data_IF_971809909739
#
_entry.id   IF_971809909739
#
_cell.length_a   1.000
_cell.length_b   1.000
_cell.length_c   1.000
_cell.angle_alpha   90.00
_cell.angle_beta   90.00
_cell.angle_gamma   90.00
#
_symmetry.space_group_name_H-M   'P 1'
#
loop_
_entity.id
_entity.type
_entity.pdbx_description
1 polymer ?
#
# COMPACT_ATOMS: atom_id res chain seq x y z
N UNK A 1 0.26 20.81 25.46
CA UNK A 1 -0.45 19.49 24.90
C UNK A 1 0.46 19.83 22.87
N UNK A 2 -0.76 20.59 22.26
CA UNK A 2 -0.69 20.22 20.96
C UNK A 2 1.04 20.91 20.33
N UNK A 3 0.90 22.19 21.10
CA UNK A 3 2.37 22.67 20.75
C UNK A 3 3.85 22.13 20.63
N UNK A 4 3.29 21.24 21.64
CA UNK A 4 4.55 20.23 22.17
C UNK A 4 4.31 19.20 21.04
N UNK A 5 3.26 18.04 20.69
CA UNK A 5 3.40 17.16 19.56
C UNK A 5 3.74 18.00 18.31
N UNK A 6 3.51 19.04 17.91
CA UNK A 6 4.03 19.94 16.84
C UNK A 6 5.99 19.91 16.86
N UNK A 7 5.92 20.46 17.56
CA UNK A 7 7.66 20.37 17.81
C UNK A 7 8.21 19.11 17.64
N UNK A 8 6.92 17.96 18.01
CA UNK A 8 8.36 16.20 18.28
C UNK A 8 7.58 16.36 16.63
N UNK A 9 6.95 16.33 16.30
CA UNK A 9 6.53 16.30 14.55
C UNK A 9 7.47 17.09 13.98
N UNK A 10 7.83 18.06 14.25
CA UNK A 10 8.81 18.37 13.23
C UNK A 10 9.93 17.68 13.42
N UNK A 11 10.61 17.72 14.98
CA UNK A 11 11.87 16.59 14.84
C UNK A 11 12.08 15.37 14.41
N UNK A 12 10.71 15.04 14.28
CA UNK A 12 10.58 13.39 13.34
C UNK A 12 10.45 14.04 11.72
N UNK A 13 10.05 14.59 11.23
CA UNK A 13 9.93 15.14 10.02
C UNK A 13 11.76 15.57 9.66
N UNK A 14 12.63 16.07 10.71
CA UNK A 14 14.09 16.23 10.18
C UNK A 14 14.71 15.45 10.44
N UNK A 15 14.36 13.78 10.96
CA UNK A 15 15.21 13.03 11.15
C UNK A 15 15.92 12.79 12.19
N UNK A 16 15.38 14.09 13.05
CA UNK A 16 16.66 13.77 14.81
C UNK A 16 15.48 13.05 15.80
N UNK A 17 14.65 12.37 15.43
CA UNK A 17 13.96 11.75 16.37
C UNK A 17 14.68 10.47 16.55
N UNK A 18 14.93 10.20 17.37
CA UNK A 18 15.79 8.96 18.07
C UNK A 18 14.37 8.06 19.16
N UNK A 19 14.34 6.45 18.59
CA UNK A 19 13.35 5.79 19.64
C UNK A 19 14.52 5.75 20.67
N UNK A 20 14.39 5.73 21.81
CA UNK A 20 14.37 5.11 22.93
C UNK A 20 14.64 4.01 23.54
N UNK A 21 16.06 2.95 23.66
CA UNK A 21 15.70 1.59 23.79
C UNK A 21 14.36 1.37 25.11
N UNK A 22 14.87 1.82 26.30
CA UNK A 22 13.82 1.53 27.15
C UNK A 22 12.39 2.18 26.71
N UNK A 23 12.21 2.67 25.87
CA UNK A 23 10.28 2.28 25.67
C UNK A 23 9.65 1.39 25.54
N UNK A 24 8.76 1.09 25.39
CA UNK A 24 8.15 0.08 25.28
C UNK A 24 7.76 0.09 23.69
N UNK A 25 7.13 0.75 23.16
CA UNK A 25 6.68 1.44 21.99
C UNK A 25 6.72 2.93 21.73
N UNK A 26 6.33 3.08 20.52
CA UNK A 26 6.05 4.89 19.86
C UNK A 26 5.52 5.51 20.71
N UNK A 27 4.35 4.78 21.50
CA UNK A 27 3.08 6.04 21.77
C UNK A 27 3.85 6.16 23.76
N UNK A 28 4.28 5.19 23.83
CA UNK A 28 4.94 5.36 25.23
C UNK A 28 6.59 6.08 25.37
N UNK A 29 7.07 5.97 24.10
CA UNK A 29 8.24 7.17 23.94
C UNK A 29 7.13 8.73 23.89
N UNK A 30 6.60 9.02 23.12
CA UNK A 30 5.50 10.13 22.52
C UNK A 30 5.20 10.71 23.99
N UNK A 31 4.68 9.73 24.76
CA UNK A 31 4.15 10.01 26.42
C UNK A 31 5.04 10.55 27.59
N UNK A 32 6.24 10.01 27.06
CA UNK A 32 7.44 10.16 27.82
C UNK A 32 8.25 11.37 27.84
N UNK A 33 8.27 11.79 26.32
CA UNK A 33 8.66 13.04 26.19
C UNK A 33 7.76 14.39 26.43
N UNK A 34 6.69 14.13 26.22
CA UNK A 34 5.12 15.19 26.18
C UNK A 34 5.67 14.91 27.68
N UNK A 35 5.52 14.10 29.00
CA UNK A 35 6.09 14.51 30.36
C UNK A 35 6.78 14.82 31.11
N UNK A 36 8.54 14.78 30.17
CA UNK A 36 9.67 15.38 29.98
C UNK A 36 9.70 16.75 30.50
N UNK A 37 8.75 17.53 29.26
CA UNK A 37 8.68 18.51 28.79
C UNK A 37 7.37 19.74 29.58
N UNK A 38 6.47 18.93 29.96
CA UNK A 38 5.26 19.33 30.27
C UNK A 38 4.83 18.98 31.78
N UNK A 39 5.40 17.93 32.41
CA UNK A 39 5.31 17.77 34.19
C UNK A 39 3.79 16.72 33.41
N UNK A 40 3.15 17.08 34.36
CA UNK A 40 1.43 16.61 35.24
C UNK A 40 0.61 16.87 33.65
N UNK A 41 0.94 17.52 32.94
CA UNK A 41 0.04 18.17 31.66
C UNK A 41 0.30 17.34 30.17
N UNK A 42 1.64 16.73 30.55
CA UNK A 42 1.89 15.76 29.80
C UNK A 42 1.42 14.61 29.70
N UNK A 43 1.12 13.87 31.37
CA UNK A 43 0.60 12.65 31.38
C UNK A 43 -0.89 12.63 30.87
N UNK A 44 -1.97 14.16 31.20
CA UNK A 44 -3.09 14.01 30.66
C UNK A 44 -3.54 13.81 29.61
N UNK A 45 -2.52 13.23 28.58
CA UNK A 45 -2.52 12.96 26.85
C UNK A 45 -3.41 11.83 26.59
N UNK A 46 -3.42 10.92 27.38
CA UNK A 46 -4.02 9.33 27.85
C UNK A 46 -5.45 9.59 28.17
N UNK A 47 -5.96 10.92 28.69
CA UNK A 47 -7.31 10.90 29.00
C UNK A 47 -8.22 10.25 27.79
N UNK A 48 -9.37 9.17 28.52
CA UNK A 48 -10.11 8.63 27.58
C UNK A 48 -9.98 7.83 26.59
N UNK A 49 -8.55 7.73 26.51
CA UNK A 49 -7.94 6.70 25.18
C UNK A 49 -7.32 5.29 26.10
N UNK A 50 -7.21 4.27 25.54
CA UNK A 50 -6.26 2.81 25.46
C UNK A 50 -5.40 3.12 24.52
N UNK A 51 -4.78 2.29 25.33
CA UNK A 51 -3.32 1.30 23.83
C UNK A 51 -3.89 1.13 22.93
N UNK A 52 -5.39 0.44 23.45
CA UNK A 52 -6.11 -0.72 22.34
C UNK A 52 -6.30 -0.02 20.99
N UNK A 53 -7.00 1.04 21.32
CA UNK A 53 -8.20 1.79 20.49
C UNK A 53 -7.29 2.97 19.51
N UNK A 54 -5.97 3.09 20.27
CA UNK A 54 -5.00 4.16 19.99
C UNK A 54 -4.03 3.67 18.70
N UNK A 55 -3.69 2.04 19.12
CA UNK A 55 -2.70 1.68 17.71
C UNK A 55 -3.78 1.14 16.74
N UNK A 56 -5.59 0.68 17.20
CA UNK A 56 -5.82 0.85 15.95
C UNK A 56 -6.22 2.05 14.96
N UNK A 57 -6.31 3.23 15.71
CA UNK A 57 -6.41 4.21 15.33
C UNK A 57 -5.16 4.33 14.00
N UNK A 58 -4.10 4.54 14.83
CA UNK A 58 -2.75 4.78 13.63
C UNK A 58 -2.56 3.81 12.33
N UNK A 59 -2.96 2.33 12.59
CA UNK A 59 -2.40 1.84 11.76
C UNK A 59 -4.15 1.72 10.79
N UNK A 60 -4.59 2.03 10.90
CA UNK A 60 -6.03 2.85 10.08
C UNK A 60 -5.47 4.09 9.08
N UNK A 61 -4.67 4.96 10.12
CA UNK A 61 -4.33 6.19 9.26
C UNK A 61 -3.29 5.15 8.50
N UNK A 62 -2.45 5.10 8.62
CA UNK A 62 -1.17 4.25 7.87
C UNK A 62 -1.71 3.45 6.36
N UNK A 63 -2.45 2.54 6.84
CA UNK A 63 -3.22 1.89 5.94
C UNK A 63 -4.07 2.59 4.94
N UNK A 64 -4.28 3.88 5.19
CA UNK A 64 -5.15 5.05 4.47
C UNK A 64 -4.34 5.62 3.30
N UNK A 65 -3.16 5.79 4.08
CA UNK A 65 -2.06 6.56 3.44
C UNK A 65 -1.35 5.56 1.99
N UNK A 66 -1.13 4.22 2.85
CA UNK A 66 -0.48 3.75 1.86
C UNK A 66 -1.02 3.06 0.74
N UNK A 67 -2.70 2.61 1.08
CA UNK A 67 -3.80 2.74 -0.27
C UNK A 67 -3.79 4.15 -0.90
N UNK A 68 -3.15 5.15 -0.40
CA UNK A 68 -3.71 5.92 -1.63
C UNK A 68 -2.38 6.31 -2.66
N UNK A 69 -1.33 6.00 -2.13
CA UNK A 69 0.04 5.43 -2.84
C UNK A 69 -0.12 4.56 -3.53
N UNK A 70 -0.52 3.23 -3.37
CA UNK A 70 -0.60 2.43 -3.87
C UNK A 70 -1.68 2.82 -5.40
N UNK A 71 -3.05 3.27 -5.30
CA UNK A 71 -3.79 3.35 -6.22
C UNK A 71 -3.33 4.60 -7.17
N UNK A 72 -2.40 5.57 -6.81
CA UNK A 72 -1.76 6.48 -7.55
C UNK A 72 -0.96 5.88 -8.55
N UNK A 73 -0.24 4.70 -8.15
CA UNK A 73 0.58 3.78 -9.17
C UNK A 73 -0.04 2.96 -9.57
N UNK A 74 -0.74 2.44 -8.99
CA UNK A 74 -1.83 1.77 -9.91
C UNK A 74 -2.70 2.49 -11.20
N UNK A 75 -2.55 3.44 -10.95
CA UNK A 75 -3.53 4.52 -12.13
C UNK A 75 -2.56 4.95 -13.08
N UNK A 76 -1.02 5.50 -12.53
CA UNK A 76 -0.17 5.21 -13.21
C UNK A 76 0.26 4.48 -14.47
N UNK A 77 0.10 3.11 -13.66
CA UNK A 77 0.61 1.97 -14.73
C UNK A 77 -0.06 2.00 -15.37
N UNK A 78 -2.16 1.77 -15.19
CA UNK A 78 -3.33 1.75 -16.08
C UNK A 78 -2.99 2.88 -17.35
N UNK A 79 -2.85 4.21 -16.95
CA UNK A 79 -2.54 4.81 -17.80
C UNK A 79 -1.49 4.48 -18.85
N UNK A 80 -0.35 4.54 -18.89
CA UNK A 80 0.39 3.69 -19.93
C UNK A 80 0.00 2.70 -20.22
N UNK A 81 -0.46 1.57 -19.54
CA UNK A 81 -0.77 0.30 -20.35
C UNK A 81 -2.03 0.72 -21.28
N UNK A 82 -2.90 1.49 -21.02
CA UNK A 82 -4.23 1.92 -22.25
C UNK A 82 -3.26 2.83 -22.91
N UNK A 83 -2.12 3.51 -23.11
CA UNK A 83 -1.26 4.06 -23.83
C UNK A 83 -0.99 3.43 -24.91
N UNK A 84 -0.03 2.61 -24.43
CA UNK A 84 0.52 1.66 -25.25
C UNK A 84 -0.04 0.11 -25.93
N UNK A 85 -1.62 0.31 -25.16
CA UNK A 85 -2.61 -0.54 -26.10
C UNK A 85 -3.18 0.17 -26.91
N UNK A 86 -3.61 1.35 -27.22
CA UNK A 86 -3.68 1.77 -28.15
C UNK A 86 -2.73 2.36 -29.03
N UNK A 87 -1.81 2.76 -29.11
CA UNK A 87 -0.17 3.34 -29.82
C UNK A 87 0.13 1.55 -30.56
N UNK A 88 -0.31 0.34 -29.90
CA UNK A 88 0.35 -0.95 -30.70
C UNK A 88 -0.94 -1.59 -30.71
N UNK A 89 -1.97 -1.38 -31.33
CA UNK A 89 -3.24 -1.66 -31.40
C UNK A 89 -3.08 -2.63 -32.83
N UNK A 90 -2.65 -2.31 -33.44
CA UNK A 90 -2.08 -3.14 -34.71
C UNK A 90 -1.27 -3.68 -34.98
N UNK A 91 -0.40 -3.49 -33.96
CA UNK A 91 1.42 -4.19 -34.25
C UNK A 91 0.80 -6.20 -33.44
N UNK A 92 1.30 -6.97 -34.47
CA UNK A 92 0.09 -8.61 -34.45
C UNK A 92 1.58 -8.92 -33.62
N UNK A 93 1.01 -9.75 -32.29
CA UNK A 93 1.67 -10.63 -31.72
C UNK A 93 0.83 -12.10 -31.71
N UNK A 94 1.61 -13.16 -31.85
CA UNK A 94 1.29 -14.11 -31.75
C UNK A 94 0.41 -14.73 -30.41
N UNK A 95 -0.82 -15.32 -30.34
CA UNK A 95 -1.30 -15.49 -29.37
C UNK A 95 -0.28 -16.84 -28.58
N UNK A 96 -0.63 -16.97 -27.58
CA UNK A 96 -0.22 -18.26 -26.77
C UNK A 96 -0.97 -19.14 -26.20
N UNK A 97 -1.10 -20.96 -26.06
CA UNK A 97 -1.81 -21.31 -25.04
C UNK A 97 -1.02 -22.69 -24.58
N UNK A 98 -0.40 -22.46 -23.49
CA UNK A 98 0.52 -23.98 -22.96
C UNK A 98 1.55 -23.64 -23.37
N UNK A 99 2.31 -22.03 -23.60
CA UNK A 99 3.42 -21.77 -24.22
C UNK A 99 3.52 -22.22 -25.97
N UNK A 100 2.20 -23.15 -26.57
CA UNK A 100 1.65 -23.19 -28.12
C UNK A 100 1.87 -21.93 -28.61
N UNK A 101 1.82 -21.79 -30.40
CA UNK A 101 1.39 -20.54 -31.21
C UNK A 101 -0.52 -20.78 -31.05
N UNK A 102 -1.19 -20.10 -31.26
CA UNK A 102 -2.56 -20.47 -31.45
C UNK A 102 -3.03 -19.33 -32.16
N UNK A 103 -4.14 -18.59 -31.80
CA UNK A 103 -4.68 -17.42 -32.67
C UNK A 103 -3.41 -16.19 -32.82
N UNK A 104 -3.72 -15.32 -34.06
CA UNK A 104 -2.94 -14.19 -34.29
C UNK A 104 -3.50 -13.21 -32.66
N UNK A 105 -2.96 -12.25 -32.28
CA UNK A 105 -3.40 -11.42 -31.61
C UNK A 105 -2.61 -10.03 -31.80
N UNK A 106 -2.53 -9.27 -31.17
CA UNK A 106 -1.56 -8.05 -31.05
C UNK A 106 -1.32 -7.37 -29.71
N UNK A 107 -0.13 -6.77 -29.63
CA UNK A 107 0.89 -6.17 -28.69
C UNK A 107 -0.69 -4.85 -27.89
N UNK A 108 -1.67 -4.10 -28.59
CA UNK A 108 -2.86 -3.50 -28.39
C UNK A 108 -3.56 -4.56 -27.23
N UNK A 109 -4.42 -5.74 -28.07
CA UNK A 109 -4.65 -6.50 -26.60
C UNK A 109 -4.04 -6.97 -25.40
N UNK A 110 -2.84 -7.20 -25.70
CA UNK A 110 -1.47 -7.60 -24.60
C UNK A 110 -1.54 -6.87 -23.36
N UNK A 111 -1.47 -5.25 -23.94
CA UNK A 111 -1.56 -4.29 -23.02
C UNK A 111 -2.78 -4.46 -22.25
N UNK A 112 -3.48 -3.97 -23.39
CA UNK A 112 -5.30 -3.44 -22.75
C UNK A 112 -5.68 -4.85 -21.76
N UNK A 113 -5.41 -6.07 -21.98
CA UNK A 113 -5.56 -7.15 -20.90
C UNK A 113 -4.81 -6.92 -19.03
N UNK A 114 -3.93 -6.28 -19.79
CA UNK A 114 -2.76 -6.43 -17.86
C UNK A 114 -3.63 -4.98 -17.53
N UNK A 115 -4.13 -3.71 -18.26
CA UNK A 115 -4.94 -2.36 -17.90
C UNK A 115 -6.26 -3.05 -17.15
N UNK A 116 -7.06 -3.89 -17.55
CA UNK A 116 -8.14 -4.20 -17.67
C UNK A 116 -8.40 -4.71 -16.54
N UNK A 117 -7.41 -5.83 -16.17
CA UNK A 117 -6.82 -6.81 -14.88
C UNK A 117 -6.79 -5.56 -13.70
N UNK A 118 -5.95 -4.70 -13.90
CA UNK A 118 -5.72 -3.61 -13.05
C UNK A 118 -7.06 -3.06 -12.57
N UNK A 119 -8.14 -2.79 -13.16
CA UNK A 119 -9.47 -2.38 -12.89
C UNK A 119 -9.91 -3.26 -11.75
N UNK A 120 -10.03 -4.94 -11.98
CA UNK A 120 -10.16 -5.67 -11.35
C UNK A 120 -9.76 -5.69 -9.92
N UNK A 121 -8.13 -5.40 -9.99
CA UNK A 121 -7.40 -4.97 -8.28
C UNK A 121 -7.68 -4.39 -7.79
N UNK A 122 -8.22 -3.07 -8.58
CA UNK A 122 -8.62 -2.07 -7.95
C UNK A 122 -10.01 -2.18 -6.82
N UNK A 123 -10.50 -2.70 -7.49
CA UNK A 123 -12.22 -3.35 -6.46
C UNK A 123 -11.67 -3.83 -5.53
N UNK A 124 -10.44 -4.68 -5.10
CA UNK A 124 -10.51 -5.15 -4.00
C UNK A 124 -9.74 -4.43 -2.84
N UNK A 125 -8.84 -3.04 -3.87
CA UNK A 125 -8.57 -2.02 -2.95
C UNK A 125 -9.40 -1.03 -2.44
N UNK A 126 -10.28 -0.31 -2.94
CA UNK A 126 -11.73 0.01 -2.75
C UNK A 126 -12.32 -0.57 -1.44
N UNK A 127 -12.36 -2.11 -1.48
CA UNK A 127 -13.02 -2.50 -0.19
C UNK A 127 -12.02 -2.79 0.38
N UNK A 128 -10.80 -2.86 0.56
CA UNK A 128 -9.66 -2.49 1.71
C UNK A 128 -9.73 -0.99 2.06
N UNK A 129 -9.87 0.08 1.73
CA UNK A 129 -10.07 1.16 1.93
C UNK A 129 -11.58 1.31 2.57
N UNK A 130 -12.22 0.36 2.34
CA UNK A 130 -13.70 1.04 2.81
C UNK A 130 -13.76 0.83 4.27
N UNK A 131 -12.67 -0.57 4.97
CA UNK A 131 -12.67 -1.21 6.05
C UNK A 131 -11.70 -0.31 6.69
N UNK A 132 -10.53 0.08 6.03
CA UNK A 132 -9.29 0.86 6.88
C UNK A 132 -9.82 2.29 7.30
N UNK A 133 -10.97 2.96 6.57
CA UNK A 133 -11.70 4.17 6.51
C UNK A 133 -12.84 4.25 7.72
N UNK A 134 -12.81 3.45 8.76
CA UNK A 134 -13.46 3.53 10.06
C UNK A 134 -12.76 3.45 10.77
N UNK A 135 -13.38 4.38 11.63
CA UNK A 135 -12.47 5.50 12.89
C UNK A 135 -12.99 4.23 14.37
N UNK A 136 -11.60 3.89 14.92
CA UNK A 136 -11.75 2.90 15.68
C UNK A 136 -11.69 3.71 17.40
N UNK A 137 -11.30 4.74 17.20
CA UNK A 137 -11.17 5.62 18.51
C UNK A 137 -12.45 5.87 18.86
N UNK A 138 -12.12 5.84 20.68
CA UNK A 138 -13.27 6.14 21.52
C UNK A 138 -13.65 4.45 21.70
N UNK A 139 -13.08 3.55 21.19
CA UNK A 139 -13.65 2.19 21.73
C UNK A 139 -12.65 1.61 22.77
N UNK A 140 -11.94 2.43 23.94
CA UNK A 140 -10.92 2.60 24.57
C UNK A 140 -10.29 0.74 24.71
N UNK A 141 -10.43 0.53 25.92
CA UNK A 141 -10.09 -0.93 25.76
C UNK A 141 -10.91 -2.12 25.31
N UNK A 142 -11.87 -1.46 24.65
CA UNK A 142 -12.91 -2.62 23.65
C UNK A 142 -14.28 -2.09 24.31
N UNK A 143 -14.13 -1.79 25.03
CA UNK A 143 -15.96 -1.77 25.73
C UNK A 143 -16.26 -0.04 25.68
N UNK A 144 -15.46 0.92 24.98
CA UNK A 144 -16.17 2.29 25.08
C UNK A 144 -15.47 3.00 26.38
N UNK A 145 -15.57 4.45 26.27
CA UNK A 145 -14.74 5.20 27.44
C UNK A 145 -16.07 5.63 28.34
N UNK A 146 -15.87 5.41 29.41
CA UNK A 146 -16.04 6.36 30.35
C UNK A 146 -16.48 7.90 30.49
N UNK A 147 -15.48 8.49 29.52
CA UNK A 147 -15.50 9.98 29.04
C UNK A 147 -16.43 9.94 28.32
N UNK A 148 -17.12 11.23 28.31
CA UNK A 148 -18.32 11.80 27.03
C UNK A 148 -17.33 12.66 26.35
N UNK A 149 -17.02 11.25 25.21
CA UNK A 149 -15.57 11.81 23.98
C UNK A 149 -16.89 11.82 22.94
N UNK A 150 -16.74 12.80 22.17
CA UNK A 150 -17.33 13.29 20.70
C UNK A 150 -16.51 12.47 19.32
N UNK A 151 -17.35 11.39 19.00
CA UNK A 151 -16.35 10.33 18.68
C UNK A 151 -16.52 10.79 16.95
N UNK A 152 -17.35 11.42 16.79
CA UNK A 152 -18.24 12.10 15.22
C UNK A 152 -16.88 13.13 15.45
N UNK A 153 -16.56 14.21 15.92
CA UNK A 153 -15.36 15.06 16.01
C UNK A 153 -14.11 14.40 16.01
N UNK A 154 -13.74 13.57 16.50
CA UNK A 154 -12.36 12.74 16.31
C UNK A 154 -12.49 12.09 14.52
N UNK A 155 -13.71 11.29 14.10
CA UNK A 155 -13.56 10.97 12.90
C UNK A 155 -13.70 12.13 11.84
N UNK A 156 -14.16 13.59 11.92
CA UNK A 156 -14.00 14.52 11.15
C UNK A 156 -12.49 15.06 10.89
N UNK A 157 -12.09 14.92 12.45
CA UNK A 157 -10.76 15.88 12.57
C UNK A 157 -9.60 14.58 11.84
N UNK A 158 -9.48 13.44 12.06
CA UNK A 158 -8.33 11.91 11.51
C UNK A 158 -9.53 11.50 10.12
N UNK A 159 -10.39 12.87 9.62
CA UNK A 159 -10.86 12.27 7.95
C UNK A 159 -10.93 10.96 7.45
N UNK A 160 -11.59 10.45 8.72
CA UNK A 160 -12.50 8.62 8.75
C UNK A 160 -13.64 9.38 7.75
N UNK A 161 -14.29 8.70 6.87
CA UNK A 161 -15.52 8.67 6.12
C UNK A 161 -16.75 8.40 7.59
N UNK A 162 -16.25 7.39 8.22
CA UNK A 162 -17.84 6.92 9.67
C UNK A 162 -16.60 6.27 10.55
N UNK A 163 -17.42 5.86 11.56
CA UNK A 163 -17.40 5.48 12.87
C UNK A 163 -17.34 3.90 12.45
N UNK A 164 -16.21 2.86 13.55
CA UNK A 164 -16.41 1.87 13.74
C UNK A 164 -17.33 1.92 14.96
N UNK A 165 -18.79 1.67 14.98
CA UNK A 165 -19.94 1.76 15.69
C UNK A 165 -19.82 1.36 17.33
N UNK A 166 -19.46 -0.18 17.07
CA UNK A 166 -19.40 -0.68 18.19
C UNK A 166 -18.42 -1.42 18.75
N UNK A 167 -17.84 -0.56 19.70
CA UNK A 167 -16.62 -0.67 20.63
C UNK A 167 -16.18 -1.96 20.46
N UNK A 168 -16.40 -3.24 21.11
CA UNK A 168 -15.74 -4.36 20.89
C UNK A 168 -15.53 -4.95 19.34
N UNK A 169 -16.52 -3.99 18.52
CA UNK A 169 -16.59 -4.66 16.98
C UNK A 169 -15.32 -3.94 16.51
N UNK A 170 -14.79 -2.90 16.72
CA UNK A 170 -13.83 -1.90 16.48
C UNK A 170 -12.12 -2.89 16.72
N UNK A 171 -12.89 -3.55 18.43
CA UNK A 171 -11.49 -4.29 18.49
C UNK A 171 -11.03 -5.54 17.97
N UNK A 172 -12.38 -6.40 17.44
CA UNK A 172 -11.89 -7.43 16.38
C UNK A 172 -11.44 -6.99 14.93
N UNK A 173 -11.29 -5.61 14.79
CA UNK A 173 -10.81 -5.07 13.12
C UNK A 173 -9.51 -5.53 13.51
N UNK A 174 -8.52 -5.72 14.47
CA UNK A 174 -7.37 -6.56 14.73
C UNK A 174 -6.86 -7.74 13.56
N UNK A 175 -5.78 -7.54 13.07
CA UNK A 175 -5.78 -8.22 12.02
C UNK A 175 -6.93 -8.73 10.56
N UNK A 176 -7.91 -8.16 10.72
CA UNK A 176 -9.15 -7.94 9.73
C UNK A 176 -8.52 -7.29 8.75
N UNK A 177 -8.46 -5.89 9.24
CA UNK A 177 -7.90 -4.89 8.25
C UNK A 177 -7.05 -5.15 7.67
N UNK A 178 -5.95 -5.66 8.38
CA UNK A 178 -4.46 -6.06 7.72
C UNK A 178 -4.49 -6.90 6.82
N UNK A 179 -5.17 -8.05 7.13
CA UNK A 179 -5.89 -9.27 6.16
C UNK A 179 -6.79 -9.08 4.74
N UNK A 180 -7.44 -8.43 5.00
CA UNK A 180 -8.23 -7.74 3.31
C UNK A 180 -7.09 -7.08 2.93
N UNK A 181 -6.22 -5.98 3.23
CA UNK A 181 -5.37 -5.47 2.89
C UNK A 181 -4.31 -5.64 2.00
N UNK A 182 -4.01 -7.05 2.63
CA UNK A 182 -2.81 -7.89 2.34
C UNK A 182 -3.44 -8.96 1.20
N UNK A 183 -4.74 -9.16 1.17
CA UNK A 183 -5.07 -9.55 0.22
C UNK A 183 -5.16 -8.84 -1.31
N UNK A 184 -5.89 -7.86 -0.88
CA UNK A 184 -6.22 -6.70 -1.83
C UNK A 184 -4.64 -6.69 -2.59
N UNK A 185 -3.68 -6.67 -1.85
CA UNK A 185 -2.00 -6.27 -2.19
C UNK A 185 -1.43 -7.59 -2.99
N UNK A 186 -1.69 -8.37 -2.61
CA UNK A 186 -1.53 -9.91 -3.17
C UNK A 186 -2.22 -9.75 -4.66
N UNK A 187 -3.61 -9.41 -4.58
CA UNK A 187 -4.06 -9.22 -6.72
C UNK A 187 -3.05 -8.50 -7.35
N UNK A 188 -2.87 -7.57 -6.32
CA UNK A 188 -1.54 -6.75 -7.94
C UNK A 188 -0.70 -7.44 -8.05
N UNK A 189 -0.18 -8.39 -7.05
CA UNK A 189 0.96 -9.17 -6.96
C UNK A 189 1.11 -10.04 -8.21
N UNK A 190 -0.30 -10.77 -8.24
CA UNK A 190 -0.42 -11.95 -8.98
C UNK A 190 -1.00 -10.75 -10.48
N UNK A 191 -1.04 -10.13 -10.86
CA UNK A 191 -1.11 -8.89 -11.79
C UNK A 191 0.41 -8.79 -12.43
N UNK A 192 0.87 -7.86 -11.84
CA UNK A 192 2.35 -7.70 -11.94
C UNK A 192 2.88 -9.12 -11.83
N UNK A 193 3.20 -10.84 -11.88
CA UNK A 193 3.86 -11.71 -11.42
C UNK A 193 3.56 -12.37 -13.36
N UNK A 194 2.31 -12.09 -13.85
CA UNK A 194 2.01 -12.39 -14.94
C UNK A 194 2.39 -11.57 -15.92
N UNK A 195 2.46 -10.44 -15.73
CA UNK A 195 3.14 -9.36 -16.47
C UNK A 195 4.73 -9.31 -16.74
N UNK A 196 5.26 -9.87 -15.91
CA UNK A 196 7.00 -10.22 -15.42
C UNK A 196 7.39 -11.45 -15.89
N UNK A 197 6.62 -12.50 -16.12
CA UNK A 197 7.01 -13.70 -16.66
C UNK A 197 6.56 -13.32 -18.41
N UNK A 198 5.50 -12.73 -18.73
CA UNK A 198 5.54 -12.61 -20.36
C UNK A 198 6.98 -11.90 -20.77
N UNK A 199 7.05 -10.24 -20.16
CA UNK A 199 8.00 -10.03 -20.22
C UNK A 199 9.80 -10.47 -20.54
N UNK A 200 9.75 -11.49 -19.56
CA UNK A 200 10.99 -12.50 -19.37
C UNK A 200 10.87 -13.25 -20.56
N UNK A 201 10.20 -13.70 -20.74
CA UNK A 201 9.62 -14.81 -22.27
C UNK A 201 9.90 -13.97 -23.44
N UNK A 202 9.22 -12.93 -23.17
CA UNK A 202 9.27 -12.40 -24.83
C UNK A 202 10.41 -11.28 -25.04
N UNK A 203 10.97 -11.11 -23.92
CA UNK A 203 12.60 -10.51 -24.33
C UNK A 203 13.37 -11.49 -24.67
N UNK A 204 13.52 -12.58 -24.39
CA UNK A 204 14.43 -13.78 -24.83
C UNK A 204 14.51 -14.35 -26.29
N UNK A 205 15.91 -14.76 -26.62
CA UNK A 205 16.35 -14.39 -27.53
C UNK A 205 15.35 -15.18 -28.85
N UNK A 206 14.98 -16.49 -27.77
CA UNK A 206 14.05 -17.22 -29.08
C UNK A 206 13.29 -16.54 -29.36
N UNK A 207 12.11 -16.10 -28.58
CA UNK A 207 10.86 -14.94 -28.94
C UNK A 207 11.34 -13.83 -29.48
N UNK A 208 12.20 -12.42 -28.87
CA UNK A 208 12.83 -11.47 -28.92
C UNK A 208 11.85 -10.38 -29.65
N UNK A 209 10.80 -10.98 -28.84
CA UNK A 209 9.23 -9.86 -29.53
C UNK A 209 9.58 -7.94 -28.61
N UNK A 210 10.22 -8.15 -27.64
CA UNK A 210 10.46 -6.98 -27.04
C UNK A 210 11.61 -7.25 -26.99
N UNK A 211 11.88 -5.67 -26.23
CA UNK A 211 13.62 -5.17 -26.24
C UNK A 211 13.38 -3.55 -25.05
N UNK A 212 14.35 -3.70 -24.38
CA UNK A 212 14.53 -2.37 -23.41
C UNK A 212 15.67 -1.93 -23.18
N UNK A 213 16.20 -0.33 -22.63
CA UNK A 213 16.86 0.27 -22.72
C UNK A 213 18.32 -0.38 -22.03
N UNK A 214 19.53 -0.09 -22.05
CA UNK A 214 20.64 -0.34 -21.35
C UNK A 214 20.40 -0.01 -19.84
N UNK A 215 20.08 0.79 -19.57
CA UNK A 215 19.66 1.23 -18.11
C UNK A 215 18.79 0.43 -17.39
N UNK A 216 17.57 -0.32 -17.96
CA UNK A 216 16.39 -1.16 -17.31
C UNK A 216 16.95 -2.80 -18.01
N UNK A 217 18.12 -3.03 -18.20
CA UNK A 217 18.97 -4.55 -18.06
C UNK A 217 20.24 -4.82 -18.05
N UNK A 218 20.40 -5.57 -17.34
CA UNK A 218 22.05 -5.86 -17.19
C UNK A 218 22.65 -6.94 -18.20
N UNK A 219 23.40 -6.71 -18.95
CA UNK A 219 24.38 -7.35 -19.74
C UNK A 219 25.57 -8.16 -19.15
N UNK A 220 26.19 -9.05 -20.42
CA UNK A 220 27.31 -9.62 -20.52
C UNK A 220 28.56 -8.75 -21.00
N UNK A 221 29.83 -8.85 -20.16
CA UNK A 221 31.16 -8.20 -20.55
C UNK A 221 31.40 -8.95 -21.53
N UNK A 222 31.20 -10.19 -22.21
CA UNK A 222 31.83 -10.52 -23.19
C UNK A 222 30.48 -11.06 -24.30
N UNK A 223 29.38 -10.26 -23.83
CA UNK A 223 28.37 -11.26 -25.11
C UNK A 223 27.50 -9.59 -25.10
N UNK A 224 27.72 -8.73 -25.88
CA UNK A 224 27.34 -7.19 -25.96
C UNK A 224 25.76 -7.35 -26.21
N UNK A 225 25.24 -8.04 -26.96
CA UNK A 225 23.89 -8.19 -27.35
C UNK A 225 23.06 -9.08 -25.88
N UNK A 226 24.02 -9.81 -25.07
CA UNK A 226 22.90 -10.23 -24.02
C UNK A 226 22.89 -9.43 -22.99
N UNK A 227 21.02 -9.40 -22.95
CA UNK A 227 20.12 -8.48 -21.93
C UNK A 227 19.57 -9.57 -21.08
N UNK A 228 19.93 -9.25 -19.83
CA UNK A 228 18.45 -10.36 -18.81
C UNK A 228 17.69 -9.13 -18.32
N UNK A 229 16.85 -9.77 -17.82
CA UNK A 229 15.97 -8.84 -17.62
C UNK A 229 15.25 -8.61 -15.90
N UNK A 230 16.68 -8.30 -15.76
CA UNK A 230 16.74 -9.24 -13.42
C UNK A 230 15.80 -8.09 -13.54
N UNK A 231 14.77 -6.81 -13.58
CA UNK A 231 13.74 -5.70 -13.11
C UNK A 231 12.65 -6.82 -13.47
N UNK A 232 12.38 -7.02 -13.87
CA UNK A 232 11.21 -8.19 -13.97
C UNK A 232 11.29 -9.48 -13.46
N UNK A 233 12.50 -10.01 -13.46
CA UNK A 233 12.81 -11.25 -12.51
C UNK A 233 12.89 -11.08 -11.02
N UNK A 234 12.81 -9.46 -10.66
CA UNK A 234 12.87 -9.31 -9.30
C UNK A 234 11.21 -8.89 -9.13
N UNK A 235 10.32 -8.42 -10.03
CA UNK A 235 8.98 -7.76 -9.72
C UNK A 235 8.44 -9.53 -9.85
N UNK A 236 8.67 -10.32 -10.51
CA UNK A 236 8.37 -11.61 -10.02
C UNK A 236 8.36 -12.23 -8.98
N UNK A 237 9.42 -12.01 -8.35
CA UNK A 237 9.83 -13.07 -7.44
C UNK A 237 9.09 -12.01 -6.20
N UNK A 238 8.96 -10.93 -6.13
CA UNK A 238 8.11 -10.32 -4.55
C UNK A 238 6.96 -10.26 -5.10
N UNK A 239 6.49 -10.78 -6.28
CA UNK A 239 5.01 -10.57 -6.52
C UNK A 239 4.83 -12.14 -5.55
#
# INVERSE_FOLDING_TARGET
LRLELQKILAEVEKGNFNLNTDAEDIHSQIEAMLTETLGETGKKIHSGRSRNDQVLVDLKLFFKDEIRKIKADALQLFDLLQLLSEKHRSVLLPGYTHGQIAMPSSFGLWFGAYAETLVDDMHTLVSAWRVANQNPLGSAAGYGSSFPLDREMTTRELDFETLNYNAVAAQMGRGKTERILAFSVASFASTLNKLAADNCMYLSGNYGFISYPDNLTTGSSIMPHKKNPDVWELIRAHS
#
